data_IF_208713302532
#
_entry.id   IF_208713302532
#
_cell.length_a   1.000
_cell.length_b   1.000
_cell.length_c   1.000
_cell.angle_alpha   90.00
_cell.angle_beta   90.00
_cell.angle_gamma   90.00
#
_symmetry.space_group_name_H-M   'P 1'
#
loop_
_entity.id
_entity.type
_entity.pdbx_description
1 polymer ?
#
# COMPACT_ATOMS: atom_id res chain seq x y z
N UNK A 1 23.99 36.21 -19.74
CA UNK A 1 24.11 34.55 -19.02
C UNK A 1 22.89 34.96 -18.23
N UNK A 2 22.22 34.14 -18.49
CA UNK A 2 20.87 33.69 -17.47
C UNK A 2 20.75 32.37 -17.80
N UNK A 3 20.87 31.43 -16.96
CA UNK A 3 20.99 29.70 -16.43
C UNK A 3 19.96 29.62 -16.48
N UNK A 4 18.48 28.39 -17.56
CA UNK A 4 17.58 28.36 -17.36
C UNK A 4 17.48 27.79 -16.22
N UNK A 5 16.66 27.84 -15.14
CA UNK A 5 16.14 26.94 -14.29
C UNK A 5 15.81 25.83 -14.46
N UNK A 6 16.40 24.55 -14.01
CA UNK A 6 16.16 23.57 -14.18
C UNK A 6 15.15 23.22 -13.33
N UNK A 7 13.68 23.39 -13.48
CA UNK A 7 12.54 23.29 -13.24
C UNK A 7 12.10 21.56 -14.38
N UNK A 8 12.27 20.75 -13.64
CA UNK A 8 12.14 19.18 -14.48
C UNK A 8 12.40 18.03 -13.08
N UNK A 9 11.31 17.22 -13.53
CA UNK A 9 10.82 16.23 -12.35
C UNK A 9 9.66 16.47 -11.05
N UNK A 10 9.29 16.88 -10.54
CA UNK A 10 8.46 17.05 -9.65
C UNK A 10 6.97 16.74 -9.80
N UNK A 11 6.59 17.63 -11.04
CA UNK A 11 5.68 17.42 -11.25
C UNK A 11 5.36 16.41 -12.73
N UNK A 12 6.03 16.01 -12.80
CA UNK A 12 6.27 14.69 -13.82
C UNK A 12 5.89 13.42 -13.41
N UNK A 13 7.04 13.46 -11.93
CA UNK A 13 6.27 12.48 -11.27
C UNK A 13 5.30 12.34 -10.64
N UNK A 14 4.50 13.46 -9.57
CA UNK A 14 2.80 13.67 -9.72
C UNK A 14 2.14 13.19 -10.75
N UNK A 15 2.10 13.46 -11.78
CA UNK A 15 1.03 12.73 -12.71
C UNK A 15 1.01 11.94 -13.26
N UNK A 16 2.43 10.82 -12.87
CA UNK A 16 2.43 9.78 -13.30
C UNK A 16 1.76 8.70 -12.28
N UNK A 17 2.28 9.26 -11.09
CA UNK A 17 1.91 8.76 -9.43
C UNK A 17 0.50 8.96 -9.37
N UNK A 18 -0.05 9.95 -9.08
CA UNK A 18 -1.83 10.29 -9.30
C UNK A 18 -2.33 9.14 -10.24
N UNK A 19 -2.69 8.43 -10.02
CA UNK A 19 -3.33 7.45 -10.83
C UNK A 19 -4.59 7.58 -11.16
N UNK A 20 -5.29 7.40 -12.50
CA UNK A 20 -6.37 7.81 -12.72
C UNK A 20 -7.21 6.61 -11.21
N UNK A 21 -7.36 7.39 -10.57
CA UNK A 21 -8.55 6.47 -9.18
C UNK A 21 -9.85 7.03 -9.83
N UNK A 22 -10.31 5.77 -10.12
CA UNK A 22 -12.07 5.76 -10.53
C UNK A 22 -12.71 6.67 -9.11
N UNK A 23 -13.27 8.08 -9.01
CA UNK A 23 -14.29 8.00 -8.37
C UNK A 23 -15.59 7.34 -7.87
N UNK A 24 -15.46 6.82 -6.52
CA UNK A 24 -16.35 5.85 -5.82
C UNK A 24 -16.06 4.53 -6.17
N UNK A 25 -15.03 4.17 -6.71
CA UNK A 25 -14.56 2.97 -7.12
C UNK A 25 -13.69 2.47 -5.90
N UNK A 26 -13.71 0.88 -5.52
CA UNK A 26 -13.65 0.18 -4.80
C UNK A 26 -12.43 -1.19 -4.92
N UNK A 27 -11.67 -1.22 -4.44
CA UNK A 27 -10.47 -2.34 -4.30
C UNK A 27 -10.98 -3.61 -3.44
N UNK A 28 -11.26 -5.22 -4.08
CA UNK A 28 -11.83 -5.95 -3.17
C UNK A 28 -10.35 -6.22 -2.26
N UNK A 29 -10.45 -6.52 -1.25
CA UNK A 29 -9.72 -7.29 -0.43
C UNK A 29 -9.09 -9.24 -0.79
N UNK A 30 -10.46 -9.71 -1.12
CA UNK A 30 -10.30 -10.82 -1.66
C UNK A 30 -10.56 -11.43 -0.32
N UNK A 31 -10.66 -10.86 0.63
CA UNK A 31 -11.63 -11.86 2.09
C UNK A 31 -12.88 -11.52 2.23
N UNK A 32 -13.87 -12.53 1.78
CA UNK A 32 -15.23 -12.36 1.64
C UNK A 32 -15.98 -11.48 2.29
N UNK A 33 -15.88 -11.86 4.13
CA UNK A 33 -16.58 -11.06 5.00
C UNK A 33 -15.98 -9.70 5.54
N UNK A 34 -14.55 -9.39 4.80
CA UNK A 34 -14.24 -8.23 4.90
C UNK A 34 -14.78 -7.53 3.89
N UNK A 35 -14.67 -7.83 2.56
CA UNK A 35 -15.67 -7.21 1.32
C UNK A 35 -16.91 -7.03 1.96
N UNK A 36 -17.66 -8.14 1.99
CA UNK A 36 -18.93 -7.23 2.24
C UNK A 36 -19.41 -5.95 3.48
N UNK A 37 -18.48 -6.44 4.88
CA UNK A 37 -18.20 -5.15 5.84
C UNK A 37 -17.85 -3.91 5.34
N UNK A 38 -17.04 -3.71 4.77
CA UNK A 38 -16.43 -2.60 3.77
C UNK A 38 -17.46 -2.20 2.51
N UNK A 39 -18.29 -3.07 2.21
CA UNK A 39 -19.11 -2.58 1.03
C UNK A 39 -18.52 -2.78 -0.52
N UNK A 40 -17.83 -3.45 -0.47
CA UNK A 40 -17.25 -4.30 -1.90
C UNK A 40 -15.71 -3.61 -1.53
N UNK A 41 -15.10 -3.46 -0.65
CA UNK A 41 -13.49 -3.16 -0.18
C UNK A 41 -13.01 -1.89 -0.12
N UNK A 42 -11.66 -2.03 -0.04
CA UNK A 42 -11.21 -0.58 0.17
C UNK A 42 -11.49 0.22 -0.80
N UNK A 43 -11.45 1.96 -0.68
CA UNK A 43 -11.41 3.01 -1.66
C UNK A 43 -10.23 2.96 -2.66
N UNK A 44 -10.72 2.98 -3.84
CA UNK A 44 -9.56 2.71 -4.55
C UNK A 44 -8.75 4.22 -4.44
N UNK A 45 -7.14 4.26 -4.01
CA UNK A 45 -6.34 5.56 -3.97
C UNK A 45 -6.54 5.76 -2.46
N UNK A 46 -6.85 5.18 -1.92
CA UNK A 46 -7.32 5.35 -0.30
C UNK A 46 -5.35 4.79 0.50
N UNK A 47 -5.19 5.25 1.77
CA UNK A 47 -4.08 5.21 2.64
C UNK A 47 -5.23 4.46 3.42
N UNK A 48 -4.54 3.29 3.89
CA UNK A 48 -5.76 2.67 4.91
C UNK A 48 -4.73 2.00 6.45
N UNK A 49 -5.14 2.46 7.37
CA UNK A 49 -4.50 2.29 8.51
C UNK A 49 -5.11 0.97 9.27
N UNK A 50 -4.11 -0.39 9.42
CA UNK A 50 -4.73 -1.31 10.28
C UNK A 50 -3.92 -1.09 11.73
N UNK A 51 -4.63 -0.72 12.74
CA UNK A 51 -4.38 -1.04 14.10
C UNK A 51 -4.49 -2.11 14.56
N UNK A 52 -3.96 -2.23 16.02
CA UNK A 52 -4.45 -3.58 16.54
C UNK A 52 -2.93 -3.96 17.41
N UNK A 53 -3.34 -4.74 18.70
CA UNK A 53 -2.52 -5.34 19.64
C UNK A 53 -1.92 -6.09 18.92
N UNK A 54 -0.48 -6.34 19.84
CA UNK A 54 0.24 -7.88 19.19
C UNK A 54 -0.62 -8.73 18.74
N UNK A 55 0.02 -9.82 18.15
CA UNK A 55 -0.81 -11.11 17.60
C UNK A 55 -2.37 -10.62 16.95
N UNK A 56 -2.61 -9.97 16.52
CA UNK A 56 -3.70 -9.44 16.14
C UNK A 56 -4.24 -9.46 14.65
N UNK A 57 -3.32 -10.06 14.21
CA UNK A 57 -3.24 -10.77 12.28
C UNK A 57 -3.05 -9.38 11.62
N UNK A 58 -2.28 -8.48 12.33
CA UNK A 58 -2.65 -7.13 11.32
C UNK A 58 -1.50 -7.43 10.39
N UNK A 59 -0.09 -7.95 10.21
CA UNK A 59 0.79 -8.60 8.98
C UNK A 59 -0.01 -10.04 8.00
N UNK A 60 -0.97 -10.81 9.00
CA UNK A 60 -1.45 -11.38 8.54
C UNK A 60 -2.26 -11.04 6.92
N UNK A 61 -3.33 -9.90 7.51
CA UNK A 61 -4.00 -9.15 6.67
C UNK A 61 -3.45 -8.09 5.29
N UNK A 62 -2.45 -7.87 5.71
CA UNK A 62 -1.66 -7.10 4.92
C UNK A 62 -1.30 -8.26 3.57
N UNK A 63 -0.37 -9.56 4.28
CA UNK A 63 0.12 -10.19 3.27
C UNK A 63 -1.06 -11.01 2.63
N UNK A 64 -2.28 -10.95 3.10
CA UNK A 64 -3.82 -12.04 2.71
C UNK A 64 -4.06 -10.48 1.40
N UNK A 65 -4.42 -9.86 1.65
CA UNK A 65 -4.97 -8.35 0.45
C UNK A 65 -4.04 -8.44 -0.53
N UNK A 66 -2.32 -8.59 -0.58
CA UNK A 66 -1.55 -8.57 -1.58
C UNK A 66 -1.41 -9.85 -2.03
N UNK A 67 -1.60 -11.02 -1.49
CA UNK A 67 -1.86 -12.39 -2.16
C UNK A 67 -2.88 -12.52 -2.94
N UNK A 68 -3.89 -11.92 -2.84
CA UNK A 68 -5.00 -12.06 -2.84
C UNK A 68 -5.15 -11.15 -4.11
N UNK A 69 -5.08 -10.08 -4.17
CA UNK A 69 -4.57 -9.01 -5.19
C UNK A 69 -3.83 -9.52 -6.14
N UNK A 70 -2.90 -10.18 -6.29
CA UNK A 70 -1.76 -11.06 -7.19
C UNK A 70 -2.71 -11.99 -7.50
N UNK A 71 -3.13 -13.53 -7.08
CA UNK A 71 -3.67 -14.67 -7.44
C UNK A 71 -5.31 -14.28 -8.03
N UNK A 72 -6.34 -13.66 -7.33
CA UNK A 72 -7.17 -13.21 -7.53
C UNK A 72 -7.52 -12.05 -8.74
N UNK A 73 -7.04 -11.49 -8.67
CA UNK A 73 -7.30 -9.90 -9.46
C UNK A 73 -5.91 -9.76 -10.68
N UNK A 74 -5.17 -10.23 -10.61
CA UNK A 74 -3.34 -9.84 -10.91
C UNK A 74 -3.20 -8.81 -11.03
N UNK A 75 -3.57 -8.33 -9.94
CA UNK A 75 -2.89 -6.81 -9.42
C UNK A 75 -1.43 -6.52 -8.71
N UNK A 76 -0.40 -6.38 -9.22
CA UNK A 76 0.72 -6.13 -8.92
C UNK A 76 0.66 -5.58 -7.68
N UNK A 77 1.48 -5.84 -6.41
CA UNK A 77 1.91 -5.00 -5.15
C UNK A 77 3.46 -5.36 -4.69
N UNK A 78 3.24 -4.29 -3.31
CA UNK A 78 4.73 -3.92 -2.87
C UNK A 78 4.50 -4.54 -1.80
N UNK A 79 5.11 -5.30 -0.96
CA UNK A 79 5.32 -5.55 0.35
C UNK A 79 6.74 -4.52 1.16
N UNK A 80 6.37 -3.63 1.49
CA UNK A 80 7.80 -3.14 2.40
C UNK A 80 7.52 -3.72 4.25
N UNK A 81 8.57 -4.14 4.73
CA UNK A 81 8.86 -4.42 6.12
C UNK A 81 9.29 -3.74 6.62
N UNK A 82 9.44 -2.67 7.89
CA UNK A 82 10.83 -2.92 8.53
C UNK A 82 10.78 -3.13 9.95
N UNK A 83 11.51 -4.63 9.62
CA UNK A 83 11.86 -5.47 10.52
C UNK A 83 13.42 -5.04 10.89
N UNK A 84 13.71 -4.10 12.19
CA UNK A 84 14.80 -4.05 12.88
C UNK A 84 15.30 -5.49 12.98
N UNK A 85 16.42 -5.57 12.16
CA UNK A 85 17.74 -6.86 12.70
C UNK A 85 17.74 -6.27 14.04
N UNK A 86 18.03 -7.25 14.97
CA UNK A 86 18.55 -6.90 16.31
C UNK A 86 19.85 -6.37 15.60
N UNK A 87 20.66 -5.77 16.42
CA UNK A 87 21.79 -4.43 16.16
C UNK A 87 22.40 -5.48 16.48
N UNK A 88 23.45 -6.23 16.49
CA UNK A 88 24.73 -7.18 16.81
C UNK A 88 25.06 -5.91 17.98
N UNK A 89 24.56 -5.72 19.36
CA UNK A 89 25.09 -4.96 20.60
C UNK A 89 26.52 -6.01 20.24
N UNK A 90 27.54 -5.77 19.97
CA UNK A 90 29.02 -6.38 20.20
C UNK A 90 29.29 -5.11 21.60
N UNK A 91 28.90 -5.55 22.60
CA UNK A 91 29.21 -4.99 24.39
C UNK A 91 28.21 -5.78 24.98
N UNK A 92 28.69 -6.52 25.84
CA UNK A 92 30.31 -7.39 26.83
C UNK A 92 30.53 -8.79 26.76
#
# INVERSE_FOLDING_TARGET
MTSPASRTRASEFEHQFIGRTREGARVKTGIAELDEMLRGGFMEGDAVLVAGSAGSGKTTLALQYLVNGIVKFGEPGIYLTFEQMPDQTNSD
#
